data_IF_194283368276
#
_entry.id   IF_194283368276
#
_cell.length_a   1.000
_cell.length_b   1.000
_cell.length_c   1.000
_cell.angle_alpha   90.00
_cell.angle_beta   90.00
_cell.angle_gamma   90.00
#
_symmetry.space_group_name_H-M   'P 1'
#
loop_
_entity.id
_entity.type
_entity.pdbx_description
1 polymer ?
#
# COMPACT_ATOMS: atom_id res chain seq x y z
N UNK A 1 4.50 -11.12 -16.57
CA UNK A 1 5.05 -10.04 -17.00
C UNK A 1 6.36 -9.49 -15.75
N UNK A 2 6.40 -8.15 -15.50
CA UNK A 2 7.49 -8.23 -15.15
C UNK A 2 7.15 -6.88 -13.90
N UNK A 3 8.10 -6.39 -12.94
CA UNK A 3 7.90 -5.51 -11.99
C UNK A 3 8.69 -4.61 -11.72
N UNK A 4 8.10 -3.19 -12.06
CA UNK A 4 8.82 -2.20 -12.09
C UNK A 4 8.29 -0.97 -11.02
N UNK A 5 9.81 -1.11 -10.63
CA UNK A 5 9.82 0.34 -9.25
C UNK A 5 9.86 1.62 -10.17
N UNK A 6 8.90 2.54 -9.57
CA UNK A 6 8.19 3.86 -10.02
C UNK A 6 9.18 4.81 -9.29
N UNK A 7 9.74 5.83 -9.55
CA UNK A 7 10.03 7.02 -8.66
C UNK A 7 9.14 8.46 -9.46
N UNK A 8 8.50 8.76 -8.02
CA UNK A 8 7.85 10.45 -8.85
C UNK A 8 8.55 11.28 -7.49
N UNK A 9 8.88 12.04 -8.38
CA UNK A 9 9.35 13.86 -7.73
C UNK A 9 7.88 14.70 -7.47
N UNK A 10 8.12 14.08 -6.05
CA UNK A 10 6.91 15.30 -5.35
C UNK A 10 8.09 16.55 -4.46
N UNK A 11 7.35 18.10 -4.71
CA UNK A 11 8.14 18.93 -3.82
C UNK A 11 8.11 18.60 -2.29
N UNK A 12 7.56 17.47 -1.48
CA UNK A 12 8.06 16.91 -0.42
C UNK A 12 9.02 16.18 0.17
N UNK A 13 9.97 15.71 -1.28
CA UNK A 13 10.62 14.38 -1.56
C UNK A 13 10.28 13.35 -2.62
N UNK A 14 10.66 12.33 -2.92
CA UNK A 14 10.35 11.31 -3.76
C UNK A 14 9.13 10.22 -3.51
N UNK A 15 8.82 10.13 -3.74
CA UNK A 15 7.27 9.06 -3.53
C UNK A 15 7.92 7.42 -4.67
N UNK A 16 8.03 6.32 -3.73
CA UNK A 16 8.41 5.18 -4.23
C UNK A 16 7.33 4.35 -4.43
N UNK A 17 6.96 3.40 -5.66
CA UNK A 17 6.28 2.56 -5.62
C UNK A 17 6.60 1.70 -6.40
N UNK A 18 5.62 0.29 -6.59
CA UNK A 18 6.14 -0.55 -7.75
C UNK A 18 4.23 -1.12 -8.47
N UNK A 19 5.05 -1.26 -9.74
CA UNK A 19 3.73 -1.65 -11.26
C UNK A 19 3.94 -2.89 -11.56
N UNK A 20 3.13 -3.44 -11.51
CA UNK A 20 3.39 -4.86 -12.24
C UNK A 20 2.70 -4.59 -13.75
N UNK A 21 3.52 -4.80 -15.25
CA UNK A 21 2.93 -4.54 -16.43
C UNK A 21 4.06 -5.23 -17.30
N UNK A 22 3.45 -5.71 -18.48
CA UNK A 22 4.42 -6.76 -19.37
C UNK A 22 5.38 -6.04 -19.84
N UNK A 23 5.42 -4.60 -20.00
CA UNK A 23 6.46 -3.84 -20.63
C UNK A 23 6.88 -2.37 -19.74
N UNK A 24 8.10 -1.60 -19.70
CA UNK A 24 8.17 -0.45 -19.36
C UNK A 24 7.31 0.98 -19.89
N UNK A 25 6.58 0.75 -21.36
CA UNK A 25 5.81 1.64 -21.64
C UNK A 25 4.11 1.15 -21.19
N UNK A 26 3.48 0.66 -20.65
CA UNK A 26 2.46 -0.06 -20.38
C UNK A 26 2.58 0.65 -18.73
N UNK A 27 3.70 -0.09 -17.88
CA UNK A 27 4.20 0.73 -16.84
C UNK A 27 4.17 1.96 -16.52
N UNK A 28 4.89 2.50 -17.55
CA UNK A 28 4.34 4.92 -17.71
C UNK A 28 3.55 5.38 -18.10
N UNK A 29 2.69 4.48 -18.98
CA UNK A 29 1.11 5.07 -18.89
C UNK A 29 -0.16 4.93 -17.67
N UNK A 30 0.41 3.69 -17.40
CA UNK A 30 0.07 3.35 -15.72
C UNK A 30 0.04 4.57 -14.70
N UNK A 31 1.45 5.44 -14.73
CA UNK A 31 1.65 6.10 -13.80
C UNK A 31 1.07 7.28 -14.59
N UNK A 32 1.19 7.56 -15.73
CA UNK A 32 0.08 9.09 -16.11
C UNK A 32 -1.07 8.75 -16.28
N UNK A 33 -1.61 7.71 -16.44
CA UNK A 33 -3.13 7.64 -16.34
C UNK A 33 -3.70 8.02 -14.47
N UNK A 34 -2.44 7.45 -13.69
CA UNK A 34 -3.24 7.79 -12.20
C UNK A 34 -2.48 9.30 -11.65
N UNK A 35 -1.41 9.42 -12.82
CA UNK A 35 -1.47 11.36 -12.27
C UNK A 35 -2.16 12.11 -12.51
N UNK A 36 -2.96 11.23 -13.58
CA UNK A 36 -4.37 12.27 -14.37
C UNK A 36 -5.60 12.35 -13.29
N UNK A 37 -5.74 11.13 -13.09
CA UNK A 37 -6.72 10.89 -12.42
C UNK A 37 -6.54 11.62 -10.63
N UNK A 38 -5.78 11.38 -9.96
CA UNK A 38 -5.56 12.62 -9.05
C UNK A 38 -5.14 14.13 -9.14
N UNK A 39 -5.61 14.56 -10.29
CA UNK A 39 -5.57 15.93 -11.00
C UNK A 39 -3.88 16.27 -10.10
N UNK A 40 -3.30 15.33 -10.21
CA UNK A 40 -1.40 15.98 -9.59
C UNK A 40 -0.56 16.38 -11.52
N UNK A 41 0.02 17.97 -10.89
CA UNK A 41 0.77 17.97 -11.83
C UNK A 41 2.11 17.01 -12.26
N UNK A 42 1.85 16.67 -13.36
CA UNK A 42 2.86 15.73 -13.94
C UNK A 42 4.23 15.71 -13.80
N UNK A 43 4.53 15.44 -12.67
CA UNK A 43 6.29 15.15 -12.37
C UNK A 43 6.87 14.14 -13.54
N UNK A 44 8.46 14.86 -12.90
CA UNK A 44 9.04 13.50 -13.73
C UNK A 44 9.29 12.43 -12.93
N UNK A 45 9.14 11.41 -13.65
CA UNK A 45 8.97 10.40 -12.86
C UNK A 45 10.11 9.13 -13.54
N UNK A 46 10.65 8.17 -13.31
CA UNK A 46 11.53 7.58 -13.45
C UNK A 46 11.24 5.77 -13.51
N UNK A 47 11.65 5.16 -14.01
CA UNK A 47 10.69 3.91 -13.77
C UNK A 47 12.02 2.51 -13.86
N UNK A 48 12.61 1.56 -13.34
CA UNK A 48 13.22 0.76 -13.40
C UNK A 48 12.90 -0.75 -13.13
N UNK A 49 13.14 -1.67 -14.17
CA UNK A 49 12.83 -3.02 -14.63
C UNK A 49 13.73 -3.77 -13.01
N UNK A 50 12.73 -4.08 -12.01
CA UNK A 50 13.06 -4.78 -10.45
C UNK A 50 12.97 -6.27 -10.46
N UNK A 51 12.25 -6.69 -10.95
CA UNK A 51 11.92 -8.33 -10.89
C UNK A 51 13.12 -9.39 -10.63
N UNK A 52 14.22 -8.42 -11.56
CA UNK A 52 15.27 -9.72 -11.86
C UNK A 52 16.64 -9.41 -10.14
N UNK A 53 16.45 -8.20 -9.44
CA UNK A 53 17.45 -7.57 -9.10
C UNK A 53 17.07 -7.18 -7.32
N UNK A 54 15.68 -7.96 -7.08
CA UNK A 54 15.36 -7.64 -6.11
C UNK A 54 15.68 -8.84 -5.06
N UNK A 55 16.35 -7.80 -3.63
CA UNK A 55 17.06 -8.70 -2.64
C UNK A 55 16.18 -10.04 -2.31
N UNK A 56 17.16 -11.29 -1.73
CA UNK A 56 16.56 -12.28 -1.62
C UNK A 56 14.53 -12.31 -0.76
N UNK A 57 15.31 -11.50 0.64
CA UNK A 57 14.21 -11.72 1.38
C UNK A 57 12.68 -10.50 0.50
N UNK A 58 12.65 -9.86 -0.84
CA UNK A 58 11.68 -9.59 -1.01
C UNK A 58 11.21 -10.46 -2.25
N UNK A 59 11.69 -11.67 -2.54
CA UNK A 59 10.79 -12.59 -3.42
C UNK A 59 10.03 -13.16 -3.27
N UNK A 60 9.49 -13.32 -2.36
CA UNK A 60 8.33 -13.95 -1.70
C UNK A 60 6.96 -13.61 -2.11
N UNK A 61 6.48 -14.65 -2.81
CA UNK A 61 5.39 -14.50 -3.87
C UNK A 61 5.36 -13.82 -5.00
N UNK A 62 7.13 -13.24 -5.42
CA UNK A 62 6.54 -12.26 -7.01
C UNK A 62 6.89 -13.18 -8.09
N UNK A 63 6.84 -14.72 -8.17
CA UNK A 63 6.25 -15.33 -9.42
C UNK A 63 4.76 -15.72 -9.17
N UNK A 64 4.30 -15.82 -8.26
CA UNK A 64 2.79 -15.56 -7.96
C UNK A 64 2.53 -14.34 -8.74
N UNK A 65 2.42 -12.90 -8.50
CA UNK A 65 2.52 -11.87 -8.92
C UNK A 65 2.65 -12.17 -10.24
N UNK A 66 3.80 -12.11 -10.93
CA UNK A 66 4.27 -11.84 -12.29
C UNK A 66 3.56 -12.91 -13.26
N UNK A 67 3.24 -13.72 -12.96
CA UNK A 67 1.98 -14.75 -13.38
C UNK A 67 0.65 -14.63 -13.42
N UNK A 68 0.06 -14.35 -12.57
CA UNK A 68 -1.11 -14.52 -12.22
C UNK A 68 -1.51 -12.62 -11.80
N UNK A 69 -1.31 -11.22 -11.49
CA UNK A 69 -1.41 -10.23 -11.48
C UNK A 69 -1.54 -9.68 -12.38
N UNK A 70 -3.02 -8.65 -12.62
CA UNK A 70 -3.89 -8.18 -12.97
C UNK A 70 -2.20 -6.62 -13.67
N UNK A 71 -2.48 -5.97 -14.80
CA UNK A 71 -1.46 -4.65 -15.34
C UNK A 71 -2.00 -4.10 -13.79
N UNK A 72 -1.15 -3.21 -13.09
CA UNK A 72 -1.17 -2.40 -11.72
C UNK A 72 -0.20 -2.18 -11.15
N UNK A 73 -0.84 -1.27 -9.60
CA UNK A 73 0.22 -1.78 -8.97
C UNK A 73 0.42 -2.25 -7.93
N UNK A 74 1.42 -2.75 -7.20
CA UNK A 74 1.74 -3.13 -6.17
C UNK A 74 2.00 -2.70 -4.60
N UNK A 75 2.15 -3.65 -3.77
CA UNK A 75 3.17 -3.17 -2.47
C UNK A 75 3.79 -4.76 -1.71
N UNK A 76 5.12 -4.50 -1.37
CA UNK A 76 5.50 -5.60 -0.63
C UNK A 76 5.25 -4.99 0.95
N UNK A 77 4.85 -6.55 1.54
CA UNK A 77 5.00 -6.52 3.04
C UNK A 77 4.79 -7.99 3.26
N UNK A 78 5.98 -8.04 4.51
CA UNK A 78 6.12 -8.96 5.17
C UNK A 78 5.05 -9.48 6.74
N UNK A 79 4.45 -10.47 6.80
CA UNK A 79 4.97 -11.63 5.97
C UNK A 79 4.04 -12.46 4.86
N UNK A 80 3.33 -11.63 4.39
CA UNK A 80 2.34 -11.77 2.92
C UNK A 80 2.87 -11.29 1.62
N UNK A 81 4.10 -11.27 1.39
CA UNK A 81 5.15 -11.04 0.41
C UNK A 81 4.33 -9.61 -0.65
N UNK A 82 4.47 -10.46 -1.98
CA UNK A 82 3.99 -8.96 -2.73
C UNK A 82 2.39 -9.54 -3.17
N UNK A 83 1.50 -7.79 -3.17
CA UNK A 83 0.11 -7.64 -2.77
C UNK A 83 -0.32 -6.99 -4.30
N UNK A 84 -1.12 -7.23 -4.90
CA UNK A 84 -1.27 -6.69 -6.34
C UNK A 84 -2.67 -5.89 -6.25
N UNK A 85 -2.41 -4.49 -6.73
CA UNK A 85 -3.67 -3.64 -6.14
C UNK A 85 -4.56 -3.75 -7.65
N UNK A 86 -6.15 -3.83 -7.41
CA UNK A 86 -6.89 -4.00 -8.44
C UNK A 86 -7.58 -2.75 -8.62
N UNK A 87 -7.36 -1.48 -8.12
CA UNK A 87 -7.80 -0.01 -8.34
C UNK A 87 -6.79 0.47 -9.62
N UNK A 88 -7.43 0.98 -10.58
CA UNK A 88 -6.81 1.60 -11.90
C UNK A 88 -5.64 3.12 -10.98
N UNK A 89 -6.11 3.46 -9.99
CA UNK A 89 -5.33 4.47 -8.99
C UNK A 89 -5.16 4.09 -7.65
N UNK A 90 -4.03 4.30 -7.51
CA UNK A 90 -3.43 3.78 -6.21
C UNK A 90 -3.74 5.16 -5.52
N UNK A 91 -4.59 5.28 -4.45
CA UNK A 91 -4.70 6.28 -3.25
C UNK A 91 -5.00 4.98 -2.19
N UNK A 92 -3.86 4.30 -1.29
CA UNK A 92 -4.26 4.21 0.10
C UNK A 92 -5.27 4.30 0.41
N UNK A 93 -5.86 3.76 1.53
CA UNK A 93 -6.72 4.52 2.66
C UNK A 93 -6.10 3.94 4.14
N UNK A 94 -6.40 4.95 4.71
CA UNK A 94 -5.97 4.58 6.42
C UNK A 94 -7.79 3.89 6.46
N UNK A 95 -7.49 2.46 7.08
CA UNK A 95 -8.80 1.97 7.87
C UNK A 95 -8.40 1.42 9.37
N UNK A 96 -9.61 1.98 10.10
CA UNK A 96 -9.76 1.15 11.36
C UNK A 96 -10.28 0.19 11.98
N UNK A 97 -9.56 -0.84 12.17
CA UNK A 97 -9.83 -2.03 12.62
C UNK A 97 -10.15 -1.97 14.18
N UNK A 98 -11.49 -2.24 14.58
CA UNK A 98 -12.05 -2.00 15.86
C UNK A 98 -12.69 -3.58 16.37
N UNK A 99 -11.94 -4.47 17.43
CA UNK A 99 -12.02 -6.03 17.64
C UNK A 99 -13.16 -5.81 18.79
N UNK A 100 -13.80 -7.06 18.81
CA UNK A 100 -14.42 -7.67 19.86
C UNK A 100 -14.12 -7.22 21.62
N UNK A 101 -12.77 -7.06 21.63
CA UNK A 101 -12.09 -6.78 22.71
C UNK A 101 -11.85 -5.32 23.19
N UNK A 102 -11.93 -4.19 22.23
CA UNK A 102 -11.97 -3.01 22.34
C UNK A 102 -10.91 -2.49 21.81
N UNK A 103 -9.98 -3.29 21.18
CA UNK A 103 -8.39 -2.91 20.63
C UNK A 103 -8.35 -2.16 19.33
N UNK A 104 -8.04 -1.44 19.46
CA UNK A 104 -7.76 -0.60 17.82
C UNK A 104 -6.73 -0.16 17.53
N UNK A 105 -6.81 -0.39 15.56
CA UNK A 105 -5.51 -0.85 14.68
C UNK A 105 -5.67 -0.10 13.70
N UNK A 106 -4.75 0.39 13.06
CA UNK A 106 -4.98 1.37 12.07
C UNK A 106 -3.83 1.00 11.02
N UNK A 107 -4.86 0.50 9.53
CA UNK A 107 -4.31 0.06 9.08
C UNK A 107 -3.66 0.90 7.44
N UNK A 108 -2.87 0.88 6.58
CA UNK A 108 -2.84 1.53 5.01
C UNK A 108 -2.79 0.33 4.29
N UNK A 109 -3.98 0.02 3.18
CA UNK A 109 -4.08 -0.64 2.35
C UNK A 109 -5.19 0.31 1.01
N UNK A 110 -4.91 -0.60 0.39
CA UNK A 110 -5.50 0.07 -1.15
C UNK A 110 -7.37 -0.58 -1.13
N UNK A 111 -7.49 -1.09 -0.39
CA UNK A 111 -9.24 -1.70 -0.15
C UNK A 111 -9.03 -2.51 1.22
N UNK A 112 -10.27 -2.96 1.85
CA UNK A 112 -10.60 -3.51 2.49
C UNK A 112 -10.48 -4.86 2.94
N UNK A 113 -10.83 -5.70 2.01
CA UNK A 113 -10.50 -7.20 1.81
C UNK A 113 -8.78 -6.99 2.38
N UNK A 114 -8.02 -6.08 1.76
CA UNK A 114 -6.34 -5.97 1.98
C UNK A 114 -6.05 -5.93 3.48
N UNK A 115 -6.83 -4.81 4.13
CA UNK A 115 -6.97 -4.30 4.81
C UNK A 115 -7.04 -5.74 6.33
N UNK A 116 -7.91 -6.41 5.98
CA UNK A 116 -8.61 -7.50 6.79
C UNK A 116 -7.35 -8.52 6.84
N UNK A 117 -6.92 -8.96 5.52
CA UNK A 117 -5.76 -10.10 5.67
C UNK A 117 -4.53 -10.05 6.25
N UNK A 118 -3.91 -8.09 6.39
CA UNK A 118 -3.19 -8.31 6.55
C UNK A 118 -3.27 -8.11 7.88
N UNK A 119 -4.22 -7.01 8.98
CA UNK A 119 -4.70 -7.58 10.03
C UNK A 119 -4.50 -9.10 10.64
N UNK A 120 -5.56 -10.16 9.59
CA UNK A 120 -5.04 -11.31 10.29
C UNK A 120 -4.01 -12.08 10.29
N UNK A 121 -3.10 -11.90 9.37
CA UNK A 121 -1.67 -12.49 9.31
C UNK A 121 -0.89 -11.76 9.98
N UNK A 122 -0.71 -10.97 11.04
CA UNK A 122 -0.62 -10.23 12.09
C UNK A 122 -0.74 -10.48 13.95
N UNK A 123 -2.44 -10.77 13.33
CA UNK A 123 -2.97 -10.95 14.79
C UNK A 123 -3.28 -12.57 14.34
N UNK A 124 -2.08 -13.28 15.78
CA UNK A 124 -2.67 -14.45 15.72
C UNK A 124 -3.58 -15.04 16.83
N UNK A 125 -4.33 -15.06 16.27
CA UNK A 125 -5.76 -16.27 17.17
C UNK A 125 -5.36 -17.24 17.49
N UNK A 126 -5.19 -17.55 18.93
CA UNK A 126 -5.23 -19.53 19.13
C UNK A 126 -6.17 -20.02 18.50
N UNK A 127 -6.19 -21.39 18.41
CA UNK A 127 -6.88 -22.15 18.07
C UNK A 127 -8.38 -22.22 18.16
N UNK A 128 -9.61 -22.14 17.85
CA UNK A 128 -10.46 -22.02 18.55
C UNK A 128 -11.03 -20.91 19.07
N UNK A 129 -10.00 -19.72 18.76
CA UNK A 129 -10.49 -18.24 18.94
C UNK A 129 -11.34 -17.70 17.88
N UNK A 130 -12.25 -16.93 18.39
CA UNK A 130 -13.59 -16.18 17.37
C UNK A 130 -13.13 -15.10 17.56
N UNK A 131 -12.39 -13.90 16.64
CA UNK A 131 -12.59 -12.39 17.41
C UNK A 131 -13.57 -11.96 15.52
N UNK A 132 -14.66 -10.80 16.59
CA UNK A 132 -15.11 -10.29 15.71
C UNK A 132 -14.63 -8.98 15.32
N UNK A 133 -14.26 -8.37 14.28
CA UNK A 133 -13.70 -7.31 14.08
C UNK A 133 -14.74 -6.30 12.92
N UNK A 134 -15.02 -4.64 13.43
CA UNK A 134 -15.17 -3.87 12.80
C UNK A 134 -14.64 -3.19 11.78
N UNK A 135 -14.51 -2.92 10.16
CA UNK A 135 -13.48 -2.43 9.61
C UNK A 135 -14.24 -0.99 8.91
N UNK A 136 -13.61 0.14 9.70
CA UNK A 136 -14.09 1.38 9.49
C UNK A 136 -13.13 2.35 8.48
N UNK A 137 -13.61 2.97 8.01
CA UNK A 137 -12.79 4.88 7.88
C UNK A 137 -11.92 4.96 8.45
N UNK A 138 -10.76 4.95 8.47
CA UNK A 138 -9.60 6.00 9.60
C UNK A 138 -9.58 6.84 9.39
N UNK A 139 -10.06 7.29 8.56
CA UNK A 139 -10.13 9.13 8.49
C UNK A 139 -11.52 9.60 9.13
N UNK A 140 -12.50 8.85 9.47
CA UNK A 140 -13.43 9.24 10.16
C UNK A 140 -13.31 9.22 11.89
N UNK A 141 -13.28 10.89 12.03
CA UNK A 141 -13.25 11.14 13.83
C UNK A 141 -11.91 11.35 14.10
N UNK A 142 -10.62 11.42 12.82
CA UNK A 142 -9.75 11.85 13.33
C UNK A 142 -9.66 13.20 13.52
N UNK A 143 -8.50 13.73 14.69
CA UNK A 143 -9.08 15.33 14.99
C UNK A 143 -7.49 15.69 13.87
N UNK A 144 -7.53 16.94 14.07
CA UNK A 144 -6.83 17.67 12.60
C UNK A 144 -5.42 17.91 12.26
N UNK A 145 -4.54 17.70 13.65
CA UNK A 145 -3.40 17.20 14.34
C UNK A 145 -2.93 16.13 13.85
N UNK A 146 -3.85 14.80 14.02
CA UNK A 146 -3.29 13.49 13.28
C UNK A 146 -3.55 13.70 11.52
N UNK A 147 -3.83 14.72 10.91
CA UNK A 147 -3.52 14.41 9.56
C UNK A 147 -2.25 14.70 8.75
N UNK A 148 -1.45 15.49 9.73
CA UNK A 148 -0.34 15.79 9.28
C UNK A 148 0.38 14.21 9.11
N UNK A 149 1.27 14.20 8.00
CA UNK A 149 1.79 13.32 7.37
C UNK A 149 1.40 12.56 6.25
N UNK A 150 -0.14 12.06 6.75
CA UNK A 150 -0.85 11.27 6.24
C UNK A 150 -1.12 11.09 4.91
N UNK A 151 -1.27 12.61 4.29
CA UNK A 151 -1.71 12.45 2.56
C UNK A 151 -0.44 11.74 1.87
N UNK A 152 0.44 12.18 2.38
CA UNK A 152 1.81 11.21 1.43
C UNK A 152 1.96 9.66 1.63
N UNK A 153 1.85 9.41 2.88
CA UNK A 153 1.78 7.94 3.50
C UNK A 153 0.36 7.41 2.34
N UNK A 154 -0.81 7.86 2.36
CA UNK A 154 -1.62 7.38 2.08
C UNK A 154 -1.93 7.56 -0.12
N UNK A 155 -0.94 8.04 -0.57
CA UNK A 155 -0.60 8.10 -1.79
C UNK A 155 0.60 7.09 -2.49
N UNK A 156 1.52 6.94 -1.20
CA UNK A 156 2.93 5.54 -2.15
C UNK A 156 3.35 5.07 -0.58
N UNK A 157 2.56 4.80 0.39
CA UNK A 157 3.52 4.54 1.31
C UNK A 157 2.90 3.27 2.04
N UNK A 158 3.55 2.80 2.58
CA UNK A 158 3.87 1.33 2.69
C UNK A 158 2.35 0.72 2.96
N UNK A 159 2.21 -0.55 2.60
CA UNK A 159 0.69 -1.19 3.07
C UNK A 159 1.15 -2.23 4.19
N UNK A 160 0.25 -1.65 5.37
CA UNK A 160 0.64 -2.60 6.59
C UNK A 160 -0.10 -1.66 7.56
N UNK A 161 0.24 -2.31 9.15
CA UNK A 161 -0.21 -1.45 10.33
C UNK A 161 0.28 -0.15 10.22
N UNK A 162 -0.13 0.65 11.22
CA UNK A 162 0.48 1.88 11.20
C UNK A 162 0.01 2.40 12.57
N UNK A 163 1.09 2.71 13.16
CA UNK A 163 1.02 4.04 14.63
C UNK A 163 1.17 5.45 14.68
N UNK A 164 0.31 5.73 15.07
CA UNK A 164 0.43 7.24 15.62
C UNK A 164 1.42 7.94 16.30
N UNK A 165 2.43 8.51 15.77
CA UNK A 165 3.12 9.05 17.04
C UNK A 165 3.06 10.61 17.09
N UNK A 166 3.04 11.56 18.62
CA UNK A 166 2.76 12.85 18.94
C UNK A 166 3.80 13.81 18.02
N UNK A 167 5.26 13.23 17.92
CA UNK A 167 6.34 14.38 17.56
C UNK A 167 6.39 13.80 15.96
N UNK A 168 6.16 12.65 15.59
CA UNK A 168 6.84 12.29 14.26
C UNK A 168 5.62 12.08 13.39
N UNK A 169 4.38 11.77 13.76
CA UNK A 169 3.21 11.60 13.34
C UNK A 169 2.74 10.58 13.02
N UNK A 170 1.98 9.82 11.78
CA UNK A 170 2.20 8.10 11.37
C UNK A 170 3.01 7.45 11.12
N UNK A 171 3.57 6.48 11.79
CA UNK A 171 4.61 5.59 11.25
C UNK A 171 4.06 4.17 10.93
N UNK A 172 4.96 3.88 10.12
CA UNK A 172 4.18 2.75 8.83
C UNK A 172 5.68 1.59 8.47
#
# INVERSE_FOLDING_TARGET
MNLYEVEIERPHGAARGYIVAPTEERAAELVIDHELDLSLASPAFSLERVDETLAEDWRMDLDSLLENAPVGFASYREPLGWISHVASVQMLKLFRIEDSLGAETFLIAPDRTTALVIYCAEFRLDEGEERQVSVCDGLAGLPADRLRNLPTLLEFGPVGMVDFDEECGWLA
#
